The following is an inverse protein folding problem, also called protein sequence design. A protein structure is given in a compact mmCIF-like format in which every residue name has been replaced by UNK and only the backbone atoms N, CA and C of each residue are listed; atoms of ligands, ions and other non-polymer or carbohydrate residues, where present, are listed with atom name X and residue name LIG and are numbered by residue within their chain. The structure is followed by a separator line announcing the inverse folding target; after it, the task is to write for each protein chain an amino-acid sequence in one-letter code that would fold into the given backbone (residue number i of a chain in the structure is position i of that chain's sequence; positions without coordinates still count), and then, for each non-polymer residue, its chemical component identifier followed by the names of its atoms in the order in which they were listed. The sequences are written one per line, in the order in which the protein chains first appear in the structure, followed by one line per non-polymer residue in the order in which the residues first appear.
data_IF_357456284796
#
_entry.id   IF_357456284796
#
_cell.length_a   1.000
_cell.length_b   1.000
_cell.length_c   1.000
_cell.angle_alpha   90.00
_cell.angle_beta   90.00
_cell.angle_gamma   90.00
#
_symmetry.space_group_name_H-M   'P 1'
#
loop_
_entity.id
_entity.type
_entity.pdbx_description
1 polymer ?
#
# COMPACT_ATOMS: atom_id res chain seq x y z
N UNK A 1 10.03 -6.53 8.86
CA UNK A 1 9.40 -5.74 8.70
C UNK A 1 9.23 -5.73 7.11
N UNK A 2 7.78 -5.13 7.06
CA UNK A 2 7.42 -5.39 5.46
C UNK A 2 7.05 -3.79 4.78
N UNK A 3 7.61 -3.39 3.91
CA UNK A 3 7.53 -2.04 3.23
C UNK A 3 6.51 -1.97 2.39
N UNK A 4 5.47 -1.20 2.54
CA UNK A 4 4.37 -0.86 1.56
C UNK A 4 4.79 0.79 1.15
N UNK A 5 4.86 0.32 -0.30
CA UNK A 5 4.38 1.76 -1.05
C UNK A 5 3.59 2.41 -1.33
N UNK A 6 3.28 3.32 -1.09
CA UNK A 6 2.13 4.26 -1.78
C UNK A 6 2.62 5.03 -2.51
N UNK A 7 1.73 4.92 -4.35
CA UNK A 7 1.85 6.52 -4.93
C UNK A 7 0.79 6.79 -5.08
N UNK A 8 0.57 8.07 -4.72
CA UNK A 8 -0.76 8.67 -4.55
C UNK A 8 -0.62 9.17 -5.76
N UNK A 9 -1.89 8.94 -6.90
CA UNK A 9 -1.90 10.22 -7.97
C UNK A 9 -3.62 10.87 -7.70
N UNK A 10 -3.80 11.70 -8.63
CA UNK A 10 -5.04 12.35 -8.92
C UNK A 10 -6.41 10.82 -8.32
N UNK A 11 -7.21 11.22 -7.69
CA UNK A 11 -8.14 10.16 -7.74
C UNK A 11 -7.98 8.38 -7.65
N UNK A 12 -6.68 8.75 -7.60
CA UNK A 12 -6.55 6.83 -7.22
C UNK A 12 -4.92 6.45 -6.73
N UNK A 13 -4.41 5.45 -5.79
CA UNK A 13 -3.16 5.30 -5.70
C UNK A 13 -2.37 3.71 -6.01
N UNK A 14 -1.62 3.46 -6.33
CA UNK A 14 -0.99 2.50 -6.59
C UNK A 14 -0.17 2.08 -5.15
N UNK A 15 -0.59 0.34 -4.88
CA UNK A 15 -0.19 0.40 -3.40
C UNK A 15 0.70 -1.20 -3.95
N UNK A 16 1.94 -0.95 -3.34
CA UNK A 16 2.96 -2.41 -3.79
C UNK A 16 3.30 -2.62 -2.08
N UNK A 17 2.96 -4.04 -1.93
CA UNK A 17 3.64 -4.31 -0.71
C UNK A 17 4.95 -5.08 -0.78
N UNK A 18 5.95 -4.94 0.14
CA UNK A 18 7.58 -5.97 0.06
C UNK A 18 7.53 -6.47 1.20
N UNK A 19 8.27 -8.03 1.51
CA UNK A 19 8.54 -8.18 2.36
C UNK A 19 10.18 -7.87 2.32
N UNK A 20 11.31 -8.44 3.79
CA UNK A 20 12.49 -7.88 3.87
C UNK A 20 12.80 -8.82 2.33
N UNK A 21 14.36 -7.99 2.02
CA UNK A 21 14.81 -8.80 1.01
C UNK A 21 14.29 -8.57 -0.49
N UNK A 22 13.01 -8.28 -0.67
CA UNK A 22 12.52 -7.14 -1.85
C UNK A 22 11.33 -8.68 -2.38
N UNK A 23 11.23 -9.36 -1.80
CA UNK A 23 10.21 -10.59 -1.66
C UNK A 23 8.90 -9.72 -1.64
N UNK A 24 7.95 -9.90 -2.87
CA UNK A 24 7.02 -9.63 -3.34
C UNK A 24 5.86 -9.94 -2.86
N UNK A 25 5.19 -9.59 -1.52
CA UNK A 25 3.72 -9.94 -0.74
C UNK A 25 2.34 -10.06 -1.57
N UNK A 26 2.45 -8.88 -2.40
CA UNK A 26 1.53 -8.65 -3.32
C UNK A 26 2.35 -7.82 -4.79
N UNK A 27 1.34 -7.73 -5.50
CA UNK A 27 1.39 -7.71 -6.87
C UNK A 27 1.12 -6.03 -6.67
N UNK A 28 1.50 -5.17 -6.97
CA UNK A 28 0.78 -3.56 -7.43
C UNK A 28 -0.39 -3.66 -7.56
N UNK A 29 -1.09 -3.31 -6.83
CA UNK A 29 -2.86 -2.79 -7.54
C UNK A 29 -3.04 -1.25 -6.55
N UNK A 30 -4.23 -1.13 -7.40
CA UNK A 30 -4.77 0.31 -7.34
C UNK A 30 -6.21 0.77 -6.21
N UNK A 31 -6.36 1.68 -5.38
CA UNK A 31 -7.37 1.98 -4.49
C UNK A 31 -8.01 3.06 -4.93
N UNK A 32 -8.91 3.40 -4.39
CA UNK A 32 -9.52 4.64 -5.12
C UNK A 32 -9.86 5.24 -3.99
N UNK A 33 -9.55 6.81 -3.45
CA UNK A 33 -9.53 7.24 -2.43
C UNK A 33 -10.51 7.67 -1.35
N UNK A 34 -11.55 6.15 -1.50
CA UNK A 34 -13.16 6.39 -0.81
C UNK A 34 -12.62 5.35 0.75
N UNK A 35 -13.58 5.94 1.35
CA UNK A 35 -13.88 5.05 2.44
C UNK A 35 -13.67 3.25 3.09
N UNK A 36 -14.34 2.81 1.65
CA UNK A 36 -14.34 1.42 1.77
C UNK A 36 -12.51 1.01 1.16
N UNK A 37 -12.16 1.71 -0.07
CA UNK A 37 -11.07 0.97 -0.20
C UNK A 37 -10.02 1.44 1.05
N UNK A 38 -9.63 2.54 1.24
CA UNK A 38 -9.00 2.80 2.29
C UNK A 38 -9.19 1.82 3.61
N UNK A 39 -10.50 1.69 4.22
CA UNK A 39 -10.34 0.55 5.12
C UNK A 39 -9.87 -0.76 5.00
N UNK A 40 -10.08 -1.18 3.47
CA UNK A 40 -9.90 -2.21 3.22
C UNK A 40 -8.37 -2.34 3.29
N UNK A 41 -7.72 -1.19 3.11
CA UNK A 41 -5.98 -1.30 2.79
C UNK A 41 -5.48 -1.82 4.20
N UNK A 42 -6.54 -1.05 5.06
CA UNK A 42 -5.55 -0.95 6.99
C UNK A 42 -6.02 -2.31 6.86
N UNK A 43 -7.38 -2.72 6.90
CA UNK A 43 -7.28 -4.18 6.97
C UNK A 43 -6.25 -5.36 6.60
N UNK A 44 -6.41 -4.80 6.00
CA UNK A 44 -5.05 -5.75 5.01
C UNK A 44 -3.68 -6.22 5.76
N UNK A 45 -3.12 -4.44 5.82
CA UNK A 45 -1.72 -3.80 6.59
C UNK A 45 -2.00 -4.62 7.82
N UNK A 46 -3.17 -4.85 8.51
CA UNK A 46 -3.45 -5.24 10.14
C UNK A 46 -2.77 -6.79 10.27
N UNK A 47 -3.88 -7.11 8.73
CA UNK A 47 -3.95 -8.72 8.86
C UNK A 47 -1.70 -9.28 9.28
N UNK A 48 -1.20 -8.60 8.18
CA UNK A 48 0.31 -9.09 8.13
C UNK A 48 0.65 -9.37 9.57
N UNK A 49 0.43 -8.65 10.86
CA UNK A 49 0.82 -9.10 11.99
C UNK A 49 2.22 -8.93 11.78
N UNK A 50 2.63 -7.57 11.48
CA UNK A 50 3.87 -7.27 11.26
C UNK A 50 4.41 -5.73 11.25
N UNK A 51 6.00 -5.83 11.85
CA UNK A 51 6.20 -3.93 11.63
C UNK A 51 5.63 -3.92 10.05
N UNK A 52 5.16 -2.68 10.38
CA UNK A 52 5.02 -2.04 8.62
C UNK A 52 5.64 -0.95 8.46
N UNK A 53 6.43 -0.51 7.65
CA UNK A 53 6.96 0.90 7.33
C UNK A 53 6.24 1.10 5.79
N UNK A 54 5.44 2.92 5.95
CA UNK A 54 4.68 3.02 4.90
C UNK A 54 4.88 3.75 4.43
N UNK A 55 5.41 3.81 3.20
CA UNK A 55 6.51 5.16 2.02
C UNK A 55 5.12 5.46 1.05
N UNK A 56 5.02 7.02 1.18
CA UNK A 56 3.85 7.39 0.38
C UNK A 56 4.51 8.59 -0.17
N UNK A 57 4.23 8.31 -1.95
CA UNK A 57 5.10 9.46 -2.83
C UNK A 57 3.64 9.90 -3.67
N UNK A 58 3.61 11.70 -3.94
CA UNK A 58 2.67 11.94 -4.36
C UNK A 58 3.62 11.79 -6.09
N UNK A 59 2.41 11.54 -6.90
CA UNK A 59 3.01 12.00 -8.49
C UNK A 59 2.34 12.31 -9.33
N UNK A 60 1.59 12.97 -10.87
CA UNK A 60 0.68 13.03 -11.68
C UNK A 60 0.10 14.22 -11.13
N UNK A 61 0.54 15.27 -10.81
CA UNK A 61 0.08 16.52 -10.24
C UNK A 61 0.33 17.89 -11.63
#
# INVERSE_FOLDING_TARGET
MISVGIDVSKGKSTVCILKPYGEIVSKPFNITHTQKDLSELSSMLFRLNDEVKIVMEATGI
#
